data_IF_204952376217
#
_entry.id   IF_204952376217
#
_cell.length_a   1.000
_cell.length_b   1.000
_cell.length_c   1.000
_cell.angle_alpha   90.00
_cell.angle_beta   90.00
_cell.angle_gamma   90.00
#
_symmetry.space_group_name_H-M   'P 1'
#
loop_
_entity.id
_entity.type
_entity.pdbx_description
1 polymer ?
#
# COMPACT_ATOMS: atom_id res chain seq x y z
N UNK A 1 -15.41 20.81 -15.58
CA UNK A 1 -14.27 20.66 -14.67
C UNK A 1 -13.78 19.14 -15.22
N UNK A 2 -12.34 19.40 -15.43
CA UNK A 2 -11.76 17.92 -15.79
C UNK A 2 -11.52 17.10 -14.51
N UNK A 3 -12.14 15.80 -14.81
CA UNK A 3 -12.57 15.12 -13.78
C UNK A 3 -11.03 14.48 -12.88
N UNK A 4 -10.17 14.22 -14.26
CA UNK A 4 -8.23 13.69 -14.54
C UNK A 4 -7.91 14.06 -13.49
N UNK A 5 -8.06 15.55 -13.80
CA UNK A 5 -7.56 16.81 -13.00
C UNK A 5 -7.63 16.42 -11.67
N UNK A 6 -8.53 16.41 -10.80
CA UNK A 6 -9.55 16.56 -9.57
C UNK A 6 -8.66 14.82 -9.13
N UNK A 7 -8.63 13.99 -10.04
CA UNK A 7 -8.40 12.87 -9.48
C UNK A 7 -6.84 12.66 -9.39
N UNK A 8 -5.97 13.53 -10.00
CA UNK A 8 -4.79 13.43 -10.09
C UNK A 8 -3.93 14.25 -8.82
N UNK A 9 -5.25 15.64 -8.00
CA UNK A 9 -4.91 16.33 -7.14
C UNK A 9 -5.50 15.59 -6.19
N UNK A 10 -6.51 14.94 -6.17
CA UNK A 10 -6.71 13.72 -4.84
C UNK A 10 -5.08 12.73 -5.06
N UNK A 11 -4.69 12.21 -5.56
CA UNK A 11 -3.89 11.58 -5.96
C UNK A 11 -2.47 12.02 -4.89
N UNK A 12 -2.05 13.44 -5.35
CA UNK A 12 -1.16 14.28 -5.18
C UNK A 12 -1.08 14.60 -3.42
N UNK A 13 -2.86 15.05 -3.52
CA UNK A 13 -2.38 15.29 -1.19
C UNK A 13 -2.11 14.04 -0.93
N UNK A 14 -2.79 12.78 -1.50
CA UNK A 14 -2.67 11.71 -0.70
C UNK A 14 -1.22 11.03 -0.81
N UNK A 15 -0.56 11.18 -1.87
CA UNK A 15 0.63 10.67 -2.20
C UNK A 15 1.75 9.78 -1.69
N UNK A 16 2.09 10.00 0.08
CA UNK A 16 2.41 9.22 0.90
C UNK A 16 1.59 8.12 1.62
N UNK A 17 2.10 7.06 1.16
CA UNK A 17 1.51 5.40 1.76
C UNK A 17 2.51 4.62 1.67
N UNK A 18 3.73 4.61 2.94
CA UNK A 18 4.47 3.54 2.54
C UNK A 18 3.74 2.08 3.15
N UNK A 19 4.46 1.62 2.07
CA UNK A 19 3.88 0.42 2.46
C UNK A 19 4.27 -0.97 3.27
N UNK A 20 5.59 -0.47 3.95
CA UNK A 20 6.50 -1.26 4.96
C UNK A 20 6.83 -0.13 5.83
N UNK A 21 6.64 0.30 7.25
CA UNK A 21 6.74 1.09 8.24
C UNK A 21 7.69 0.36 9.45
N UNK A 22 9.01 0.00 9.19
CA UNK A 22 9.90 -0.38 10.58
C UNK A 22 9.34 0.02 11.94
N UNK A 23 9.60 -0.68 12.97
CA UNK A 23 8.89 -0.56 14.02
C UNK A 23 10.00 -1.13 14.77
N UNK A 24 10.37 -0.50 15.85
CA UNK A 24 11.45 -1.13 17.09
C UNK A 24 11.49 -2.65 16.86
N UNK A 25 12.33 -3.29 17.65
CA UNK A 25 12.38 -4.95 17.71
C UNK A 25 12.41 -5.08 16.87
N UNK A 26 12.32 -4.64 15.11
CA UNK A 26 12.69 -5.87 13.78
C UNK A 26 11.29 -6.01 13.42
N UNK A 27 10.15 -5.65 13.88
CA UNK A 27 8.49 -5.57 13.83
C UNK A 27 8.47 -4.40 12.55
N UNK A 28 7.44 -4.45 11.75
CA UNK A 28 7.22 -3.92 10.42
C UNK A 28 5.43 -3.59 10.56
N UNK A 29 5.49 -2.42 10.55
CA UNK A 29 3.72 -2.38 10.09
C UNK A 29 3.76 -2.20 8.68
N UNK A 30 3.37 -3.42 8.17
CA UNK A 30 2.58 -3.31 6.71
C UNK A 30 1.17 -2.77 6.54
N UNK A 31 1.17 -2.08 5.38
CA UNK A 31 0.05 -1.32 5.12
C UNK A 31 -0.27 -1.33 3.37
N UNK A 32 -1.41 -2.04 3.03
CA UNK A 32 -1.41 -1.72 0.81
C UNK A 32 -3.27 -1.63 1.27
N UNK A 33 -3.26 -1.14 0.03
CA UNK A 33 -5.04 -0.55 -0.55
C UNK A 33 -4.97 -1.08 -1.54
N UNK A 34 -6.55 -1.42 -1.53
CA UNK A 34 -7.65 -1.77 -2.80
C UNK A 34 -8.51 -0.90 -3.08
N UNK A 35 -8.61 0.12 -3.89
CA UNK A 35 -9.49 1.01 -4.47
C UNK A 35 -9.65 0.44 -5.74
N UNK A 36 -11.38 0.57 -6.10
CA UNK A 36 -11.90 0.36 -7.32
C UNK A 36 -13.39 1.26 -7.37
N UNK A 37 -13.46 2.00 -8.29
CA UNK A 37 -14.33 2.98 -8.40
C UNK A 37 -15.63 2.34 -9.38
N UNK A 38 -16.79 2.34 -8.96
CA UNK A 38 -18.15 2.28 -9.78
C UNK A 38 -17.76 2.79 -10.88
N UNK A 39 -17.76 4.36 -11.16
CA UNK A 39 -17.71 5.34 -12.34
C UNK A 39 -16.48 5.38 -12.42
N UNK A 40 -16.36 5.93 -13.54
CA UNK A 40 -14.86 6.69 -14.18
C UNK A 40 -14.26 6.85 -12.50
N UNK A 41 -14.35 7.49 -12.09
CA UNK A 41 -14.31 8.31 -10.31
C UNK A 41 -14.98 7.80 -9.56
N UNK A 42 -14.37 7.55 -8.28
CA UNK A 42 -15.75 7.36 -6.66
C UNK A 42 -14.88 8.41 -5.87
N UNK A 43 -16.13 8.21 -4.51
CA UNK A 43 -15.99 9.13 -3.34
C UNK A 43 -15.09 8.45 -2.74
N UNK A 44 -14.81 7.34 -2.68
CA UNK A 44 -13.82 6.70 -1.56
C UNK A 44 -12.24 6.83 -2.03
N UNK A 45 -12.16 7.09 -0.68
CA UNK A 45 -10.57 7.41 -0.58
C UNK A 45 -10.11 7.00 0.68
N UNK A 46 -8.16 7.23 0.90
CA UNK A 46 -7.74 7.08 2.00
C UNK A 46 -6.64 7.58 2.12
N UNK A 47 -5.73 7.99 3.48
CA UNK A 47 -4.48 8.71 3.46
C UNK A 47 -3.62 7.21 4.51
N UNK A 48 -2.39 7.41 4.47
CA UNK A 48 -1.50 7.04 5.56
C UNK A 48 -0.63 7.98 5.65
N UNK A 49 -0.01 8.59 7.01
CA UNK A 49 0.54 9.35 7.70
C UNK A 49 1.53 8.97 8.29
N UNK A 50 3.08 9.18 8.51
CA UNK A 50 3.59 9.18 9.30
C UNK A 50 4.03 11.03 9.93
N UNK A 51 3.83 10.68 11.37
CA UNK A 51 3.75 11.61 12.25
C UNK A 51 4.88 11.53 13.46
N UNK A 52 5.32 12.49 14.43
CA UNK A 52 5.95 12.55 15.15
C UNK A 52 4.63 13.22 16.15
N UNK A 53 4.07 12.35 17.68
CA UNK A 53 3.83 12.84 18.95
C UNK A 53 4.69 12.88 19.62
N UNK A 54 4.71 14.13 20.24
CA UNK A 54 5.54 14.11 21.80
C UNK A 54 6.80 13.17 21.83
N UNK A 55 7.37 13.34 20.39
CA UNK A 55 8.76 12.45 20.06
C UNK A 55 9.10 10.90 19.61
N UNK A 56 7.57 10.31 19.51
CA UNK A 56 7.20 9.15 19.33
C UNK A 56 6.98 8.90 18.16
N UNK A 57 7.16 8.35 17.21
CA UNK A 57 7.00 7.93 16.07
C UNK A 57 5.28 7.30 15.86
N UNK A 58 4.51 7.61 15.02
CA UNK A 58 2.90 7.00 14.78
C UNK A 58 2.66 6.76 13.22
N UNK A 59 1.51 6.02 12.94
CA UNK A 59 1.18 6.01 12.17
C UNK A 59 -0.46 6.35 12.00
N UNK A 60 -0.80 7.37 11.40
CA UNK A 60 -2.27 7.53 11.11
C UNK A 60 -2.69 7.37 9.77
N UNK A 61 -4.03 6.75 10.03
CA UNK A 61 -4.79 6.14 8.63
C UNK A 61 -6.49 6.45 8.83
N UNK A 62 -6.41 7.06 7.95
CA UNK A 62 -7.73 7.64 7.43
C UNK A 62 -8.19 6.81 6.03
N UNK A 63 -9.51 5.93 6.52
CA UNK A 63 -10.27 5.51 5.19
C UNK A 63 -11.99 6.53 5.17
N UNK A 64 -12.53 6.66 4.14
CA UNK A 64 -13.49 7.76 3.81
C UNK A 64 -14.31 7.33 2.77
N UNK A 65 -15.52 7.09 2.65
CA UNK A 65 -16.75 7.00 1.76
C UNK A 65 -17.76 8.70 1.62
N UNK A 66 -17.31 9.40 0.69
CA UNK A 66 -17.92 10.06 0.36
C UNK A 66 -19.45 10.39 -0.31
N UNK A 67 -20.24 10.73 0.40
CA UNK A 67 -21.30 10.49 -0.65
C UNK A 67 -21.47 11.79 -1.50
N UNK A 68 -22.52 10.96 -2.21
CA UNK A 68 -22.92 12.31 -3.97
C UNK A 68 -21.93 10.92 -5.11
N UNK A 69 -22.25 11.35 -6.39
CA UNK A 69 -21.56 11.33 -7.34
C UNK A 69 -21.08 12.07 -8.49
N UNK A 70 -20.12 12.14 -9.26
CA UNK A 70 -19.21 12.95 -10.46
C UNK A 70 -18.21 13.20 -9.76
N UNK A 71 -18.16 14.96 -10.02
CA UNK A 71 -16.76 15.62 -9.63
C UNK A 71 -16.97 15.94 -8.29
N UNK A 72 -18.17 16.21 -7.65
CA UNK A 72 -18.73 16.65 -6.51
C UNK A 72 -18.22 15.90 -5.18
N UNK A 73 -18.49 14.87 -5.44
CA UNK A 73 -17.43 14.07 -4.26
C UNK A 73 -16.46 14.12 -4.54
N UNK A 74 -14.79 14.07 -5.62
CA UNK A 74 -13.69 14.13 -5.55
C UNK A 74 -13.27 15.75 -5.00
N UNK A 75 -14.16 16.69 -5.35
CA UNK A 75 -13.57 18.03 -4.12
C UNK A 75 -13.51 17.90 -3.12
N UNK A 76 -14.85 17.36 -2.50
CA UNK A 76 -14.88 17.32 -1.47
C UNK A 76 -14.29 16.25 -0.50
N UNK A 77 -13.53 15.51 -1.33
CA UNK A 77 -12.32 14.53 -0.29
C UNK A 77 -11.28 15.22 -0.21
N UNK A 78 -10.53 15.66 -1.28
CA UNK A 78 -9.28 17.09 -1.56
C UNK A 78 -9.55 17.54 -0.12
N UNK A 79 -10.72 18.20 -0.34
CA UNK A 79 -10.76 19.79 0.93
C UNK A 79 -10.92 19.17 1.91
N UNK A 80 -11.67 17.82 2.05
CA UNK A 80 -11.38 16.88 3.61
C UNK A 80 -10.22 16.78 4.16
N UNK A 81 -9.63 15.90 3.12
CA UNK A 81 -8.33 15.81 3.31
C UNK A 81 -7.10 16.94 4.16
N UNK A 82 -7.15 17.93 3.14
CA UNK A 82 -6.73 19.45 2.99
C UNK A 82 -6.46 19.77 4.81
N UNK A 83 -8.31 19.64 5.30
CA UNK A 83 -8.70 20.20 6.35
C UNK A 83 -8.01 19.12 7.22
N UNK A 84 -8.27 17.65 6.98
CA UNK A 84 -7.89 17.04 7.81
C UNK A 84 -6.27 16.26 8.33
N UNK A 85 -5.70 17.02 7.18
CA UNK A 85 -3.92 16.88 7.48
C UNK A 85 -3.39 18.29 7.78
N UNK A 86 -4.28 19.40 7.49
CA UNK A 86 -4.34 20.55 8.18
C UNK A 86 -4.12 20.27 9.79
N UNK A 87 -5.47 19.88 10.58
CA UNK A 87 -5.69 19.23 11.78
C UNK A 87 -4.69 18.78 12.19
N UNK A 88 -4.04 17.67 11.74
CA UNK A 88 -3.08 16.64 12.23
C UNK A 88 -1.88 17.27 12.34
N UNK A 89 -1.27 17.87 11.16
CA UNK A 89 0.20 18.51 11.24
C UNK A 89 0.16 19.94 12.22
N UNK A 90 -0.74 20.65 12.60
CA UNK A 90 -0.82 21.74 13.82
C UNK A 90 -1.34 21.57 14.53
N UNK A 91 -1.77 20.28 14.97
CA UNK A 91 -2.31 20.08 16.39
C UNK A 91 -2.22 18.82 16.86
N UNK A 92 -2.05 17.81 16.40
CA UNK A 92 -1.90 16.37 16.81
C UNK A 92 -1.27 16.22 17.95
N UNK A 93 0.02 17.08 18.43
CA UNK A 93 0.05 17.17 19.66
C UNK A 93 -0.72 17.71 21.05
N UNK A 94 -1.57 18.29 20.20
CA UNK A 94 -2.84 18.69 21.63
C UNK A 94 -3.97 18.30 21.67
N UNK A 95 -4.40 17.17 20.81
CA UNK A 95 -5.70 17.02 20.71
C UNK A 95 -5.59 15.20 20.74
N UNK A 96 -6.42 14.72 21.24
CA UNK A 96 -6.65 13.10 20.84
C UNK A 96 -6.98 13.00 19.66
N UNK A 97 -7.43 11.71 18.82
CA UNK A 97 -8.10 11.30 17.75
C UNK A 97 -9.38 11.65 17.48
N UNK A 98 -10.53 11.52 18.42
CA UNK A 98 -11.57 11.71 18.44
C UNK A 98 -12.01 13.46 18.79
N UNK A 99 -10.54 13.79 19.20
CA UNK A 99 -11.15 15.11 19.26
C UNK A 99 -10.84 16.02 17.93
N UNK A 100 -9.43 15.19 16.94
CA UNK A 100 -8.96 15.86 15.75
C UNK A 100 -10.25 15.57 14.90
N UNK A 101 -11.10 14.57 14.77
CA UNK A 101 -12.53 14.15 14.47
C UNK A 101 -12.95 15.37 14.54
N UNK A 102 -13.47 14.94 15.81
CA UNK A 102 -14.64 16.02 16.37
C UNK A 102 -14.15 17.45 15.91
N UNK A 103 -13.10 18.30 15.67
CA UNK A 103 -12.49 19.25 14.62
C UNK A 103 -12.92 19.54 13.36
N UNK A 104 -12.69 18.17 12.81
CA UNK A 104 -12.54 18.16 11.14
C UNK A 104 -14.16 17.96 11.26
N UNK A 105 -14.95 17.36 11.82
CA UNK A 105 -16.47 17.82 11.87
C UNK A 105 -17.09 19.28 11.98
N UNK A 106 -16.44 20.15 12.58
CA UNK A 106 -16.37 21.22 12.73
C UNK A 106 -16.03 21.71 11.31
N UNK A 107 -15.05 21.65 11.21
CA UNK A 107 -14.44 22.90 10.01
C UNK A 107 -15.14 22.16 8.68
N UNK A 108 -15.73 21.33 8.75
CA UNK A 108 -16.39 20.38 7.79
C UNK A 108 -18.02 21.31 7.56
N UNK A 109 -18.93 20.92 8.94
CA UNK A 109 -20.09 21.82 9.22
C UNK A 109 -19.87 23.24 8.81
N UNK A 110 -18.99 23.98 9.02
CA UNK A 110 -18.52 25.28 8.67
C UNK A 110 -18.52 25.90 7.15
N UNK A 111 -17.59 24.56 6.36
CA UNK A 111 -17.57 25.38 4.98
C UNK A 111 -18.17 25.61 4.00
N UNK A 112 -19.49 25.14 4.62
CA UNK A 112 -20.82 25.26 3.27
C UNK A 112 -20.32 24.44 2.63
N UNK A 113 -19.03 23.80 1.92
CA UNK A 113 -19.19 22.71 1.27
C UNK A 113 -19.94 21.29 0.62
N UNK A 114 -20.76 21.25 2.20
CA UNK A 114 -21.38 20.02 2.09
C UNK A 114 -23.21 21.14 2.06
N UNK A 115 -23.81 20.76 1.48
CA UNK A 115 -25.52 21.03 1.66
C UNK A 115 -25.81 20.64 2.29
N UNK A 116 -27.11 20.55 3.07
CA UNK A 116 -27.81 20.03 4.11
C UNK A 116 -28.05 18.83 4.12
N UNK A 117 -27.65 17.87 4.70
CA UNK A 117 -27.68 16.37 4.67
C UNK A 117 -26.74 15.29 4.01
N UNK A 118 -25.85 16.40 3.44
CA UNK A 118 -24.38 15.82 3.00
C UNK A 118 -23.83 15.55 4.13
N UNK A 119 -23.27 14.07 3.97
CA UNK A 119 -21.94 13.76 5.08
C UNK A 119 -21.19 13.31 4.29
N UNK A 120 -20.11 12.47 5.39
CA UNK A 120 -19.01 11.28 5.00
C UNK A 120 -18.71 10.25 5.78
N UNK A 121 -18.29 8.76 5.56
CA UNK A 121 -18.49 7.86 6.52
C UNK A 121 -16.80 8.15 6.57
N UNK A 122 -16.29 7.64 7.82
CA UNK A 122 -14.99 7.40 8.10
C UNK A 122 -15.21 6.69 8.79
N UNK A 123 -13.23 5.88 8.90
CA UNK A 123 -12.59 5.14 9.54
C UNK A 123 -11.26 5.27 10.02
N UNK A 124 -10.77 6.19 10.79
CA UNK A 124 -9.46 6.69 11.26
C UNK A 124 -9.02 6.00 12.81
N UNK A 125 -7.62 5.65 12.12
CA UNK A 125 -6.70 4.96 13.00
C UNK A 125 -5.89 5.65 13.35
N UNK A 126 -4.47 5.98 14.82
CA UNK A 126 -3.89 5.98 15.05
C UNK A 126 -2.75 5.07 16.09
N UNK A 127 -1.96 4.51 15.33
CA UNK A 127 -0.71 3.52 15.81
C UNK A 127 0.21 4.22 16.60
N UNK A 128 0.69 4.13 17.74
CA UNK A 128 2.00 4.45 18.58
C UNK A 128 2.83 3.01 18.18
N UNK A 129 3.93 3.15 17.41
CA UNK A 129 4.92 2.38 17.15
C UNK A 129 5.69 1.69 18.59
N UNK A 130 6.19 2.48 19.59
CA UNK A 130 6.59 2.22 20.75
C UNK A 130 5.86 1.29 21.34
N UNK A 131 4.53 1.57 21.58
CA UNK A 131 3.85 1.14 22.81
C UNK A 131 2.46 -0.33 21.97
N UNK A 132 2.72 0.06 20.45
CA UNK A 132 1.85 -1.05 19.50
C UNK A 132 0.00 -0.90 19.84
N UNK A 133 -0.10 0.42 20.48
CA UNK A 133 -1.46 0.91 21.17
C UNK A 133 -2.16 2.03 19.43
N UNK A 134 -3.39 0.78 19.10
CA UNK A 134 -4.14 1.38 17.72
C UNK A 134 -4.64 1.75 18.57
N UNK A 135 -5.06 3.67 18.43
CA UNK A 135 -6.68 4.16 18.62
C UNK A 135 -7.42 4.10 17.40
N UNK A 136 -8.41 4.04 17.68
CA UNK A 136 -9.92 3.99 16.77
C UNK A 136 -10.68 4.87 16.67
N UNK A 137 -11.19 5.48 15.85
CA UNK A 137 -12.93 6.50 15.35
C UNK A 137 -13.55 6.01 14.39
N UNK A 138 -14.65 5.50 14.49
CA UNK A 138 -15.44 4.90 13.93
C UNK A 138 -16.66 6.02 12.99
N UNK A 139 -16.51 6.75 12.30
CA UNK A 139 -17.23 7.87 12.26
C UNK A 139 -18.54 7.10 10.99
N UNK A 140 -19.55 6.38 10.99
CA UNK A 140 -20.70 5.90 10.17
C UNK A 140 -19.85 4.64 9.03
N UNK A 141 -18.38 4.64 9.29
CA UNK A 141 -18.09 3.32 8.47
C UNK A 141 -18.21 2.22 9.15
N UNK A 142 -18.30 1.11 8.18
CA UNK A 142 -18.21 -0.36 8.62
C UNK A 142 -17.38 -0.54 9.84
N UNK A 143 -17.39 -1.54 10.55
CA UNK A 143 -16.40 -1.41 11.53
C UNK A 143 -15.31 -2.24 10.98
N UNK A 144 -14.35 -2.52 11.60
CA UNK A 144 -13.00 -2.59 10.86
C UNK A 144 -12.68 -4.67 11.51
N UNK A 145 -12.07 -4.87 10.45
CA UNK A 145 -12.00 -6.30 10.80
C UNK A 145 -10.56 -6.59 11.55
N UNK A 146 -10.80 -7.24 13.18
CA UNK A 146 -9.27 -7.20 13.48
C UNK A 146 -8.88 -8.97 13.35
N UNK A 147 -7.69 -9.42 13.01
CA UNK A 147 -7.50 -10.79 12.75
C UNK A 147 -6.48 -11.10 13.86
N UNK A 148 -6.26 -12.00 14.69
CA UNK A 148 -5.32 -12.53 15.52
C UNK A 148 -5.48 -14.16 15.71
N UNK A 149 -4.24 -14.25 14.94
CA UNK A 149 -4.50 -16.32 14.31
C UNK A 149 -5.41 -16.76 14.21
N UNK A 150 -6.75 -17.35 14.41
CA UNK A 150 -7.88 -17.72 13.92
C UNK A 150 -9.11 -16.61 14.40
N UNK A 151 -8.75 -15.90 15.46
CA UNK A 151 -10.02 -15.34 15.52
C UNK A 151 -10.00 -14.07 14.87
N UNK A 152 -11.26 -13.86 15.45
CA UNK A 152 -11.98 -12.62 14.27
C UNK A 152 -12.53 -11.78 15.15
N UNK A 153 -12.69 -10.12 15.43
CA UNK A 153 -13.37 -9.71 15.77
C UNK A 153 -13.26 -8.72 15.25
N UNK A 154 -14.78 -7.67 15.53
CA UNK A 154 -15.12 -6.43 14.80
C UNK A 154 -14.69 -4.79 15.90
N UNK A 155 -14.06 -4.21 15.24
CA UNK A 155 -13.47 -2.93 15.95
C UNK A 155 -14.63 -1.27 15.18
N UNK A 156 -15.23 -1.11 16.36
CA UNK A 156 -15.72 -1.66 17.47
C UNK A 156 -16.80 -2.75 17.41
N UNK A 157 -16.42 -3.43 18.55
CA UNK A 157 -17.32 -4.01 18.85
C UNK A 157 -19.09 -3.57 19.41
N UNK A 158 -19.87 -4.28 18.75
CA UNK A 158 -21.36 -3.98 19.14
C UNK A 158 -21.23 -3.16 20.86
N UNK A 159 -21.30 -2.09 20.68
CA UNK A 159 -21.78 -1.10 21.96
C UNK A 159 -21.30 -0.86 22.62
N UNK A 160 -19.11 -0.94 22.07
CA UNK A 160 -18.26 -0.71 22.45
C UNK A 160 -18.02 0.67 21.85
N UNK A 161 -16.83 1.49 22.87
CA UNK A 161 -16.68 2.82 21.74
C UNK A 161 -15.98 3.18 20.90
N UNK A 162 -15.71 3.90 20.38
CA UNK A 162 -15.21 4.16 19.46
C UNK A 162 -16.49 4.24 18.06
N UNK A 163 -17.43 3.95 17.85
CA UNK A 163 -18.88 3.65 16.79
C UNK A 163 -19.44 5.46 16.80
N UNK A 164 -19.42 6.04 15.81
CA UNK A 164 -19.74 7.40 15.91
C UNK A 164 -21.07 8.05 14.97
N UNK A 165 -21.58 8.61 14.75
CA UNK A 165 -22.19 9.08 13.83
C UNK A 165 -21.02 9.47 12.72
N UNK A 166 -21.70 9.73 11.17
CA UNK A 166 -20.70 10.10 10.06
C UNK A 166 -20.60 11.66 10.34
N UNK A 167 -19.10 12.04 9.68
CA UNK A 167 -18.94 13.55 9.74
C UNK A 167 -19.32 14.01 8.68
N UNK A 168 -19.84 15.84 9.29
CA UNK A 168 -20.38 16.23 8.90
C UNK A 168 -22.08 15.99 9.06
N UNK A 169 -22.47 15.25 9.44
CA UNK A 169 -23.96 14.76 9.72
C UNK A 169 -24.62 16.19 10.85
N UNK A 170 -23.98 16.36 11.97
CA UNK A 170 -24.43 16.93 12.62
C UNK A 170 -23.34 17.92 13.50
N UNK A 171 -23.93 19.20 13.77
CA UNK A 171 -22.56 20.04 13.99
C UNK A 171 -22.30 19.76 15.93
N UNK A 172 -21.70 19.64 16.42
CA UNK A 172 -21.26 20.24 17.54
C UNK A 172 -21.16 18.53 18.20
N UNK A 173 -21.04 17.59 17.22
CA UNK A 173 -21.25 16.41 18.40
C UNK A 173 -19.83 16.09 18.53
N UNK A 174 -20.00 15.21 19.66
CA UNK A 174 -18.38 14.55 19.97
C UNK A 174 -18.33 13.23 19.80
N UNK A 175 -17.21 12.66 19.42
CA UNK A 175 -16.82 11.33 19.28
C UNK A 175 -16.07 11.12 20.16
N UNK A 176 -15.76 9.93 20.01
CA UNK A 176 -15.58 8.92 20.92
C UNK A 176 -14.56 7.73 20.21
N UNK A 177 -13.22 7.36 21.12
CA UNK A 177 -12.24 6.35 20.46
C UNK A 177 -12.57 4.83 21.24
N UNK A 178 -12.25 4.11 20.64
CA UNK A 178 -11.70 2.51 20.82
C UNK A 178 -10.34 2.78 21.39
N UNK A 179 -9.85 1.50 21.69
CA UNK A 179 -8.32 1.26 21.90
C UNK A 179 -8.36 -0.34 21.98
N UNK A 180 -6.88 -0.53 21.06
CA UNK A 180 -6.48 -2.04 20.91
C UNK A 180 -5.41 -1.77 21.17
N UNK A 181 -4.75 -3.05 21.69
CA UNK A 181 -3.00 -3.53 21.66
C UNK A 181 -3.03 -4.05 20.74
N UNK A 182 -2.09 -3.34 19.41
CA UNK A 182 -1.63 -5.16 18.32
C UNK A 182 -0.57 -5.80 18.94
N UNK A 183 -0.80 -7.38 18.60
CA UNK A 183 0.29 -7.99 18.83
C UNK A 183 1.28 -8.57 17.58
N UNK A 184 2.52 -8.98 17.45
CA UNK A 184 2.72 -9.18 16.43
C UNK A 184 1.93 -10.24 15.54
N UNK A 185 1.40 -10.24 14.30
CA UNK A 185 0.97 -11.24 13.36
C UNK A 185 -0.56 -10.49 13.49
N UNK A 186 -1.10 -10.06 14.20
CA UNK A 186 -2.09 -9.50 14.47
C UNK A 186 -2.34 -8.61 12.69
N UNK A 187 -3.14 -8.80 12.04
CA UNK A 187 -3.82 -8.46 10.40
C UNK A 187 -5.61 -7.42 11.23
N UNK A 188 -5.57 -6.31 9.88
CA UNK A 188 -6.00 -5.20 10.62
C UNK A 188 -6.85 -5.44 9.40
N UNK A 189 -8.18 -5.31 8.74
CA UNK A 189 -8.84 -5.07 7.70
C UNK A 189 -9.95 -3.80 7.47
N UNK A 190 -10.11 -2.98 6.44
CA UNK A 190 -10.67 -1.82 6.90
C UNK A 190 -11.42 -1.72 5.63
N UNK A 191 -12.51 -1.35 5.55
CA UNK A 191 -13.35 -1.51 3.99
C UNK A 191 -14.20 -0.38 4.50
N UNK A 192 -15.16 0.11 3.17
CA UNK A 192 -16.22 1.11 2.79
C UNK A 192 -17.27 -0.32 2.60
N UNK A 193 -18.60 0.33 2.35
CA UNK A 193 -19.59 -0.44 2.03
C UNK A 193 -19.76 -0.68 1.44
N UNK A 194 -19.21 -0.34 -0.15
CA UNK A 194 -18.91 -1.49 -1.51
C UNK A 194 -18.64 -2.31 -1.42
N UNK A 195 -17.87 -3.32 -0.12
CA UNK A 195 -17.91 -4.58 0.04
C UNK A 195 -18.88 -5.30 -0.01
N UNK A 196 -19.71 -4.82 1.33
CA UNK A 196 -21.37 -5.30 1.32
C UNK A 196 -22.28 -5.35 0.67
N UNK A 197 -21.61 -4.74 -0.34
CA UNK A 197 -22.63 -4.31 -1.76
C UNK A 197 -22.51 -5.15 -2.53
N UNK A 198 -21.20 -5.81 -2.36
CA UNK A 198 -21.07 -6.90 -3.80
C UNK A 198 -22.00 -7.93 -3.91
N UNK A 199 -21.96 -8.44 -5.19
CA UNK A 199 -23.15 -9.46 -4.83
C UNK A 199 -22.98 -10.49 -4.99
N UNK A 200 -23.54 -11.53 -3.91
CA UNK A 200 -22.90 -12.65 -3.43
C UNK A 200 -23.12 -13.94 -4.52
N UNK A 201 -21.80 -14.99 -4.55
CA UNK A 201 -21.68 -15.89 -4.94
C UNK A 201 -22.67 -16.50 -5.12
N UNK A 202 -23.30 -16.66 -3.95
CA UNK A 202 -24.63 -17.95 -3.56
C UNK A 202 -26.36 -17.01 -4.02
N UNK A 203 -26.26 -16.07 -4.71
CA UNK A 203 -27.03 -15.54 -5.00
C UNK A 203 -28.33 -15.00 -3.60
N UNK A 204 -27.33 -14.85 -2.69
CA UNK A 204 -27.89 -13.84 -1.39
C UNK A 204 -28.42 -12.75 -1.66
N UNK A 205 -29.30 -11.95 -0.72
CA UNK A 205 -29.44 -10.31 -0.03
C UNK A 205 -27.73 -9.71 -0.05
N UNK A 206 -27.83 -8.41 -0.10
CA UNK A 206 -26.58 -7.80 0.50
C UNK A 206 -26.33 -8.27 1.62
N UNK A 207 -24.55 -8.36 2.16
CA UNK A 207 -23.91 -8.83 3.16
C UNK A 207 -23.88 -7.98 4.71
N UNK A 208 -24.32 -8.13 5.60
CA UNK A 208 -23.95 -7.58 7.15
C UNK A 208 -22.42 -7.55 7.74
N UNK A 209 -21.91 -6.70 8.15
CA UNK A 209 -20.67 -6.34 8.43
C UNK A 209 -20.48 -7.43 9.67
N UNK A 210 -21.84 -8.03 10.43
CA UNK A 210 -22.23 -8.80 11.50
C UNK A 210 -21.72 -10.66 11.13
N UNK A 211 -21.98 -10.72 9.83
CA UNK A 211 -21.21 -12.11 8.77
C UNK A 211 -20.13 -12.32 9.02
N UNK A 212 -18.79 -11.00 8.25
CA UNK A 212 -17.96 -11.14 8.19
C UNK A 212 -17.00 -11.70 8.79
N UNK A 213 -17.23 -11.91 10.34
CA UNK A 213 -16.27 -12.47 11.45
C UNK A 213 -16.39 -13.57 11.60
N UNK A 214 -17.43 -14.56 11.06
CA UNK A 214 -17.86 -15.96 10.95
C UNK A 214 -17.20 -15.84 8.81
N UNK A 215 -17.24 -15.46 8.60
CA UNK A 215 -16.74 -15.77 6.92
C UNK A 215 -15.07 -16.00 7.00
N UNK A 216 -14.46 -14.87 7.36
CA UNK A 216 -13.02 -14.99 7.52
C UNK A 216 -12.74 -16.27 8.80
N UNK A 217 -13.26 -16.73 9.73
CA UNK A 217 -13.78 -17.20 10.56
C UNK A 217 -13.31 -19.02 9.59
N UNK A 218 -13.84 -19.01 8.77
CA UNK A 218 -13.86 -20.08 8.13
C UNK A 218 -12.52 -20.24 6.89
N UNK A 219 -12.44 -19.07 6.57
CA UNK A 219 -11.16 -19.09 5.74
C UNK A 219 -10.00 -19.34 6.34
N UNK A 220 -10.16 -18.67 7.67
CA UNK A 220 -8.97 -18.88 8.37
C UNK A 220 -8.95 -20.54 8.69
N UNK A 221 -10.05 -21.43 8.88
CA UNK A 221 -9.98 -22.56 9.54
C UNK A 221 -9.22 -23.20 8.75
N UNK A 222 -9.51 -22.95 7.25
CA UNK A 222 -9.10 -23.96 6.14
C UNK A 222 -7.25 -23.32 6.22
N UNK A 223 -7.00 -22.52 6.33
CA UNK A 223 -5.67 -21.91 6.19
C UNK A 223 -5.43 -20.48 7.01
N UNK A 224 -4.88 -21.08 7.92
CA UNK A 224 -4.75 -19.85 9.04
C UNK A 224 -3.67 -19.25 8.69
N UNK A 225 -2.57 -19.30 8.35
CA UNK A 225 -1.42 -18.52 7.91
C UNK A 225 -1.42 -18.25 6.85
N UNK A 226 -0.95 -16.92 6.54
CA UNK A 226 -0.69 -16.16 5.27
C UNK A 226 -1.09 -14.53 5.73
N UNK A 227 -0.45 -13.54 4.92
CA UNK A 227 -0.39 -12.76 5.07
C UNK A 227 -1.22 -11.47 5.01
N UNK A 228 -1.96 -10.48 5.24
CA UNK A 228 -3.25 -9.74 4.83
C UNK A 228 -3.86 -9.72 3.90
N UNK A 229 -3.07 -9.51 2.92
CA UNK A 229 -3.22 -9.33 1.55
C UNK A 229 -3.75 -10.11 0.87
N UNK A 230 -3.61 -11.41 1.43
CA UNK A 230 -3.61 -13.00 0.90
C UNK A 230 -4.96 -13.62 1.28
N UNK A 231 -5.20 -13.02 2.54
CA UNK A 231 -6.72 -13.52 3.62
C UNK A 231 -7.68 -12.22 2.70
N UNK A 232 -7.70 -10.95 2.58
CA UNK A 232 -8.41 -9.91 1.96
C UNK A 232 -9.01 -10.56 1.02
N UNK A 233 -7.67 -10.76 -0.29
CA UNK A 233 -8.18 -11.19 -1.62
C UNK A 233 -8.79 -12.45 -1.60
N UNK A 234 -8.79 -13.57 -0.40
CA UNK A 234 -9.56 -14.87 -0.30
C UNK A 234 -10.76 -14.48 0.31
N UNK A 235 -11.19 -13.39 0.51
CA UNK A 235 -12.47 -12.80 1.61
C UNK A 235 -13.17 -12.41 0.45
N UNK A 236 -12.43 -11.35 -0.71
CA UNK A 236 -12.87 -10.90 -1.96
C UNK A 236 -13.77 -11.95 -2.40
N UNK A 237 -12.88 -13.17 -2.94
CA UNK A 237 -12.98 -13.82 -3.56
C UNK A 237 -14.05 -14.70 -3.35
N UNK A 238 -13.85 -14.90 -2.17
CA UNK A 238 -15.25 -15.60 -1.83
C UNK A 238 -16.75 -15.09 -1.45
N UNK A 239 -16.78 -13.65 -1.26
CA UNK A 239 -18.01 -12.79 -1.38
C UNK A 239 -18.41 -12.90 -3.14
N UNK A 240 -17.42 -11.68 -4.05
CA UNK A 240 -17.86 -11.97 -5.09
C UNK A 240 -18.30 -13.14 -6.65
N UNK A 241 -17.33 -14.41 -5.59
CA UNK A 241 -17.09 -15.68 -6.54
C UNK A 241 -16.27 -15.14 -7.57
N UNK A 242 -15.77 -14.05 -7.84
CA UNK A 242 -14.62 -13.78 -8.46
C UNK A 242 -13.57 -13.38 -8.00
N UNK A 243 -12.10 -13.54 -8.68
CA UNK A 243 -10.57 -12.46 -8.29
C UNK A 243 -10.96 -11.20 -8.60
N UNK A 244 -10.33 -10.68 -7.97
CA UNK A 244 -10.31 -9.27 -7.90
C UNK A 244 -10.03 -8.83 -9.03
N UNK A 245 -8.82 -8.84 -10.09
CA UNK A 245 -8.46 -8.44 -10.95
C UNK A 245 -9.54 -8.29 -11.93
N UNK A 246 -10.63 -9.35 -12.04
CA UNK A 246 -11.44 -9.45 -12.87
C UNK A 246 -13.17 -8.65 -12.41
N UNK A 247 -12.94 -8.75 -11.34
CA UNK A 247 -13.82 -7.41 -10.55
C UNK A 247 -14.01 -5.87 -11.02
N UNK A 248 -12.47 -5.82 -10.95
CA UNK A 248 -11.62 -4.47 -12.13
C UNK A 248 -12.34 -4.63 -13.07
N UNK A 249 -11.99 -5.29 -13.65
CA UNK A 249 -12.36 -5.35 -15.71
C UNK A 249 -13.75 -5.45 -16.00
N UNK A 250 -14.11 -5.82 -14.87
CA UNK A 250 -15.61 -5.82 -15.09
C UNK A 250 -16.41 -4.08 -15.26
N UNK A 251 -15.52 -3.16 -14.07
CA UNK A 251 -16.66 -2.33 -14.15
C UNK A 251 -17.66 -1.75 -13.94
N UNK A 252 -18.55 -3.00 -13.11
CA UNK A 252 -19.67 -3.16 -12.89
C UNK A 252 -20.14 -3.20 -11.58
N UNK A 253 -19.50 -2.03 -10.35
CA UNK A 253 -19.65 -2.31 -9.07
C UNK A 253 -20.70 -1.71 -8.91
N UNK A 254 -21.74 -1.95 -8.01
CA UNK A 254 -23.08 -1.63 -7.20
C UNK A 254 -22.57 -0.47 -6.17
N UNK A 255 -21.08 -0.28 -6.01
CA UNK A 255 -21.11 0.91 -5.57
C UNK A 255 -19.43 0.85 -5.30
N UNK A 256 -18.71 1.86 -4.87
CA UNK A 256 -17.27 2.45 -4.80
C UNK A 256 -16.90 1.32 -3.58
N UNK A 257 -16.30 0.50 -4.36
CA UNK A 257 -14.70 -0.46 -3.05
C UNK A 257 -13.45 -0.28 -2.80
N UNK A 258 -13.72 0.26 -1.73
CA UNK A 258 -12.26 0.26 -0.99
C UNK A 258 -12.03 -0.53 0.27
N UNK A 259 -10.81 -1.11 0.37
CA UNK A 259 -10.18 -1.72 1.31
C UNK A 259 -9.04 -1.50 1.62
N UNK A 260 -8.62 -1.30 2.57
CA UNK A 260 -7.06 -0.92 3.10
C UNK A 260 -6.63 -1.79 4.42
N UNK A 261 -5.42 -2.71 4.04
CA UNK A 261 -5.40 -3.81 4.97
C UNK A 261 -4.12 -3.32 5.69
N UNK A 262 -4.05 -3.90 6.95
CA UNK A 262 -2.80 -3.67 7.73
C UNK A 262 -2.39 -4.56 8.37
N UNK A 263 -1.09 -5.04 8.61
CA UNK A 263 -0.55 -5.90 9.42
C UNK A 263 0.80 -6.06 10.02
N UNK A 264 0.56 -6.03 11.67
CA UNK A 264 2.16 -5.66 12.39
C UNK A 264 2.92 -7.14 12.32
N UNK A 265 3.79 -6.87 11.15
CA UNK A 265 4.56 -8.32 11.00
C UNK A 265 5.47 -8.13 11.87
N UNK A 266 5.71 -9.97 12.21
CA UNK A 266 6.77 -10.04 13.24
C UNK A 266 8.13 -9.81 12.83
N UNK A 267 9.54 -9.88 13.21
CA UNK A 267 10.77 -10.23 12.99
C UNK A 267 10.35 -11.30 12.19
N UNK A 268 10.93 -11.25 10.60
CA UNK A 268 11.25 -12.43 9.36
C UNK A 268 11.91 -13.21 9.23
N UNK A 269 12.14 -14.15 9.34
CA UNK A 269 13.17 -15.09 9.10
C UNK A 269 13.93 -14.28 8.24
N UNK A 270 15.07 -14.01 8.09
CA UNK A 270 16.18 -13.76 7.18
C UNK A 270 16.92 -14.89 6.56
N UNK A 271 16.73 -15.15 4.91
CA UNK A 271 18.05 -15.84 4.57
C UNK A 271 18.82 -14.86 3.68
N UNK A 272 20.23 -15.42 4.16
CA UNK A 272 21.36 -14.37 3.88
C UNK A 272 22.39 -14.98 3.08
N UNK A 273 22.73 -14.52 1.81
CA UNK A 273 24.05 -14.90 1.51
C UNK A 273 25.30 -13.99 0.88
N UNK A 274 26.33 -14.45 1.19
CA UNK A 274 27.47 -13.53 1.00
C UNK A 274 28.49 -13.53 -0.41
N UNK A 275 27.82 -12.67 -1.46
CA UNK A 275 28.84 -12.65 -2.59
C UNK A 275 30.04 -11.65 -2.38
N UNK A 276 31.32 -12.29 -2.76
CA UNK A 276 32.31 -12.00 -2.86
C UNK A 276 33.29 -12.17 -4.72
N UNK A 277 33.23 -11.18 -4.99
CA UNK A 277 33.96 -11.56 -6.84
C UNK A 277 35.01 -10.40 -6.74
N UNK A 278 36.01 -10.65 -7.69
CA UNK A 278 37.83 -10.60 -7.72
C UNK A 278 37.41 -10.00 -8.94
N UNK A 279 36.30 -10.09 -9.91
CA UNK A 279 35.93 -9.68 -11.18
C UNK A 279 34.45 -9.49 -12.18
N UNK A 280 34.46 -9.19 -12.99
CA UNK A 280 33.13 -9.26 -13.16
C UNK A 280 32.63 -10.14 -13.79
N UNK A 281 33.06 -10.94 -14.10
CA UNK A 281 32.63 -12.34 -14.38
C UNK A 281 32.03 -13.99 -13.09
N UNK A 282 33.31 -13.12 -12.11
CA UNK A 282 33.19 -13.57 -10.76
C UNK A 282 31.09 -12.69 -10.14
N UNK A 283 30.83 -11.87 -10.46
CA UNK A 283 30.30 -11.26 -9.74
C UNK A 283 28.72 -11.86 -10.57
N UNK A 284 28.88 -11.83 -12.55
CA UNK A 284 27.78 -12.71 -12.98
C UNK A 284 27.42 -13.80 -12.54
N UNK A 285 28.47 -15.06 -12.50
CA UNK A 285 28.34 -16.35 -11.71
C UNK A 285 27.31 -16.02 -10.68
N UNK A 286 27.84 -15.50 -9.67
CA UNK A 286 27.11 -15.15 -8.07
C UNK A 286 25.92 -14.59 -8.68
N UNK A 287 25.47 -14.08 -9.08
CA UNK A 287 24.43 -13.53 -9.42
C UNK A 287 23.29 -14.27 -9.81
N UNK A 288 23.61 -14.97 -11.21
CA UNK A 288 22.89 -16.16 -11.72
C UNK A 288 22.40 -16.91 -10.87
N UNK A 289 23.28 -17.26 -9.85
CA UNK A 289 23.39 -18.60 -8.60
C UNK A 289 22.25 -17.53 -7.74
N UNK A 290 22.51 -16.58 -7.43
CA UNK A 290 21.36 -15.60 -6.77
C UNK A 290 20.02 -15.90 -7.02
N UNK A 291 20.35 -15.39 -8.29
CA UNK A 291 18.94 -15.28 -9.19
C UNK A 291 18.12 -16.62 -8.77
N UNK A 292 18.63 -17.56 -9.26
CA UNK A 292 18.05 -18.96 -9.57
C UNK A 292 17.86 -19.84 -8.25
N UNK A 293 18.61 -19.66 -7.19
CA UNK A 293 17.85 -19.47 -5.76
C UNK A 293 16.39 -18.67 -5.47
N UNK A 294 16.59 -17.49 -6.01
CA UNK A 294 15.30 -16.65 -5.04
C UNK A 294 14.06 -16.79 -5.70
N UNK A 295 14.30 -16.87 -7.40
CA UNK A 295 13.40 -17.60 -8.07
C UNK A 295 12.62 -19.01 -7.84
N UNK A 296 13.37 -19.84 -7.54
CA UNK A 296 12.96 -21.62 -6.16
C UNK A 296 12.35 -20.83 -4.99
N UNK A 297 12.82 -19.69 -4.31
CA UNK A 297 11.69 -19.61 -2.70
C UNK A 297 10.45 -18.20 -2.96
N UNK A 298 10.84 -17.86 -3.98
CA UNK A 298 9.70 -16.93 -5.00
C UNK A 298 8.10 -18.17 -5.44
N UNK A 299 8.72 -19.06 -5.86
CA UNK A 299 7.77 -20.22 -6.29
C UNK A 299 7.25 -21.24 -5.07
N UNK A 300 8.08 -21.18 -3.72
CA UNK A 300 7.21 -21.81 -2.71
C UNK A 300 6.54 -20.30 -2.42
N UNK A 301 7.20 -19.28 -1.90
CA UNK A 301 6.44 -17.98 -1.69
C UNK A 301 5.25 -17.64 -2.15
N UNK A 302 5.22 -18.01 -3.19
CA UNK A 302 4.02 -17.59 -4.62
C UNK A 302 3.91 -15.78 -4.47
N UNK A 303 5.19 -15.31 -4.70
CA UNK A 303 5.63 -14.17 -5.51
C UNK A 303 5.53 -13.96 -6.62
N UNK A 304 4.60 -13.21 -7.72
CA UNK A 304 4.09 -12.92 -8.81
C UNK A 304 5.26 -11.94 -9.26
N UNK A 305 6.52 -12.32 -10.06
CA UNK A 305 7.68 -11.04 -10.41
C UNK A 305 8.06 -11.89 -11.17
N UNK A 306 8.25 -11.07 -12.66
CA UNK A 306 8.99 -11.41 -13.90
C UNK A 306 10.48 -12.21 -13.88
N UNK A 307 10.73 -13.64 -14.02
CA UNK A 307 11.95 -13.34 -14.06
C UNK A 307 13.35 -13.13 -14.51
N UNK A 308 13.01 -12.10 -16.04
CA UNK A 308 13.35 -11.31 -16.45
C UNK A 308 13.55 -9.89 -15.85
N UNK A 309 12.93 -9.52 -15.31
CA UNK A 309 12.84 -8.17 -14.16
C UNK A 309 13.65 -8.63 -12.98
N UNK A 310 13.51 -9.81 -12.02
CA UNK A 310 14.45 -9.92 -11.00
C UNK A 310 16.18 -9.93 -11.42
N UNK A 311 16.22 -10.79 -12.92
CA UNK A 311 17.65 -10.68 -13.33
C UNK A 311 18.42 -9.41 -13.47
N UNK A 312 17.50 -8.46 -13.74
CA UNK A 312 17.64 -7.18 -14.49
C UNK A 312 17.96 -6.16 -13.41
N UNK A 313 17.06 -6.63 -11.76
CA UNK A 313 17.60 -5.78 -10.47
C UNK A 313 18.87 -6.34 -10.01
N UNK A 314 18.52 -7.79 -10.06
CA UNK A 314 19.91 -8.11 -9.26
C UNK A 314 20.92 -7.83 -9.91
N UNK A 315 20.87 -7.62 -11.03
CA UNK A 315 22.41 -7.23 -12.44
C UNK A 315 22.63 -5.79 -11.25
N UNK A 316 21.67 -5.08 -12.00
CA UNK A 316 21.86 -3.50 -11.30
C UNK A 316 22.37 -3.18 -9.89
N UNK A 317 21.55 -3.90 -8.98
CA UNK A 317 21.61 -3.92 -7.62
C UNK A 317 23.27 -4.36 -7.30
N UNK A 318 24.11 -5.64 -7.44
CA UNK A 318 25.06 -5.84 -7.50
C UNK A 318 26.15 -5.45 -7.99
N UNK A 319 26.26 -4.83 -9.14
CA UNK A 319 27.49 -4.21 -10.02
C UNK A 319 27.54 -2.82 -9.27
N UNK A 320 26.30 -2.08 -8.58
CA UNK A 320 26.42 -0.60 -7.84
C UNK A 320 26.60 -0.86 -6.50
N UNK A 321 26.70 -2.03 -5.52
CA UNK A 321 27.05 -2.79 -4.48
C UNK A 321 28.55 -2.99 -4.87
N UNK A 322 29.07 -3.72 -5.83
CA UNK A 322 30.49 -3.91 -6.09
C UNK A 322 31.24 -2.91 -6.63
N UNK A 323 31.09 -2.32 -7.47
CA UNK A 323 31.57 -1.23 -8.23
C UNK A 323 31.53 0.08 -7.33
N UNK A 324 30.34 0.46 -6.96
CA UNK A 324 30.47 1.64 -6.66
C UNK A 324 30.75 1.71 -4.80
N UNK A 325 29.69 1.11 -4.30
CA UNK A 325 29.90 0.65 -3.27
C UNK A 325 31.42 -0.10 -2.46
N UNK A 326 31.51 -0.77 -2.96
CA UNK A 326 32.99 -2.02 -2.47
C UNK A 326 34.55 -1.49 -3.28
N UNK A 327 33.78 -0.56 -4.35
CA UNK A 327 35.01 -0.23 -4.84
C UNK A 327 35.90 -0.92 -5.96
N UNK A 328 35.18 -1.87 -6.54
CA UNK A 328 35.34 -3.08 -7.17
C UNK A 328 36.60 -4.58 -6.40
N UNK A 329 36.76 -4.06 -5.02
CA UNK A 329 37.27 -5.06 -4.07
C UNK A 329 37.47 -5.96 -3.66
N UNK A 330 38.45 -6.89 -4.10
CA UNK A 330 38.30 -8.33 -3.98
C UNK A 330 38.20 -8.60 -2.43
N UNK A 331 38.21 -7.94 -1.59
CA UNK A 331 38.41 -8.71 -0.17
C UNK A 331 37.06 -7.94 0.18
N UNK A 332 36.31 -7.87 -0.10
CA UNK A 332 35.06 -6.79 0.83
C UNK A 332 34.01 -7.67 -0.13
N UNK A 333 32.45 -7.49 0.95
CA UNK A 333 31.64 -8.56 0.49
C UNK A 333 30.69 -8.15 0.16
N UNK A 334 29.79 -8.61 -0.75
CA UNK A 334 28.21 -8.15 -0.65
C UNK A 334 26.78 -9.28 0.05
N UNK A 335 26.11 -8.55 0.72
CA UNK A 335 25.40 -9.61 1.64
C UNK A 335 24.10 -8.98 1.21
N UNK A 336 23.41 -10.27 0.59
CA UNK A 336 22.01 -10.35 0.28
C UNK A 336 21.18 -10.80 1.20
N UNK A 337 20.28 -10.19 1.62
CA UNK A 337 18.90 -10.78 2.42
C UNK A 337 17.96 -10.65 1.88
N UNK A 338 17.14 -12.06 2.11
CA UNK A 338 16.10 -12.00 1.97
C UNK A 338 15.17 -12.31 2.37
N UNK A 339 13.88 -11.74 3.05
CA UNK A 339 12.64 -11.88 3.76
C UNK A 339 11.14 -12.13 2.91
N UNK A 340 10.42 -12.56 3.54
CA UNK A 340 8.70 -13.13 2.68
C UNK A 340 7.84 -12.60 4.13
N UNK A 341 7.42 -11.57 3.68
CA UNK A 341 6.53 -11.09 4.50
C UNK A 341 4.99 -11.21 3.77
N UNK A 342 4.25 -9.63 3.79
CA UNK A 342 3.30 -9.69 3.04
C UNK A 342 3.73 -9.16 1.13
N UNK A 343 5.07 -8.75 1.10
CA UNK A 343 6.11 -8.41 0.23
C UNK A 343 7.06 -9.23 0.05
N UNK A 344 7.83 -9.95 -0.79
CA UNK A 344 9.39 -10.16 -0.76
C UNK A 344 10.44 -8.86 -0.75
N UNK A 345 11.26 -9.42 0.31
CA UNK A 345 11.91 -8.14 0.04
C UNK A 345 13.58 -8.47 0.17
N UNK A 346 14.28 -8.16 -0.43
CA UNK A 346 15.31 -8.39 -1.13
C UNK A 346 16.47 -6.99 -0.47
N UNK A 347 17.33 -7.33 0.60
CA UNK A 347 18.39 -6.19 1.01
C UNK A 347 19.20 -6.42 0.18
N UNK A 348 20.29 -5.76 -0.24
CA UNK A 348 21.97 -5.47 -0.77
C UNK A 348 22.28 -4.23 -0.07
N UNK A 349 23.25 -5.19 0.60
CA UNK A 349 24.55 -4.17 1.55
C UNK A 349 25.64 -4.88 1.41
N UNK A 350 26.62 -3.49 1.01
CA UNK A 350 28.02 -3.60 0.77
C UNK A 350 28.73 -3.04 2.18
N UNK A 351 30.08 -3.44 1.54
CA UNK A 351 31.27 -2.92 3.24
C UNK A 351 32.32 -1.70 2.33
N UNK A 352 31.60 -1.22 1.42
CA UNK A 352 31.88 0.57 0.92
C UNK A 352 31.57 1.44 1.87
N UNK A 353 32.16 2.48 1.15
CA UNK A 353 31.42 3.97 1.84
C UNK A 353 30.01 4.31 1.18
N UNK A 354 29.58 3.55 0.59
CA UNK A 354 28.19 4.28 -0.23
C UNK A 354 28.40 4.77 -1.38
N UNK A 355 27.22 5.30 -1.94
CA UNK A 355 27.50 6.08 -3.01
C UNK A 355 26.24 7.06 -3.01
N UNK A 356 26.40 8.35 -3.26
CA UNK A 356 25.40 8.88 -3.25
C UNK A 356 24.07 9.19 -4.37
N UNK A 357 23.21 8.13 -4.53
CA UNK A 357 22.33 7.89 -4.94
C UNK A 357 20.65 9.10 -5.43
N UNK A 358 21.31 10.10 -4.36
CA UNK A 358 20.42 11.64 -4.77
C UNK A 358 20.87 12.49 -5.61
N UNK A 359 21.93 12.59 -6.14
CA UNK A 359 22.40 12.99 -7.26
C UNK A 359 22.53 12.25 -8.91
N UNK A 360 21.79 11.29 -8.62
CA UNK A 360 21.83 10.45 -9.72
C UNK A 360 20.52 10.95 -10.67
N UNK A 361 20.79 11.82 -11.85
CA UNK A 361 20.03 12.28 -12.62
C UNK A 361 18.71 11.60 -13.07
N UNK A 362 17.55 11.90 -13.24
CA UNK A 362 16.37 11.24 -13.93
C UNK A 362 16.84 10.87 -15.46
N UNK A 363 17.04 9.64 -15.76
CA UNK A 363 17.70 9.36 -16.94
C UNK A 363 16.14 9.40 -18.11
N UNK A 364 14.81 9.57 -17.21
CA UNK A 364 13.88 9.76 -18.95
C UNK A 364 13.68 11.32 -18.82
N UNK A 365 14.66 12.15 -18.09
CA UNK A 365 14.43 13.65 -18.96
C UNK A 365 14.82 13.89 -20.30
N UNK A 366 14.27 14.51 -20.55
CA UNK A 366 14.44 15.19 -22.22
C UNK A 366 15.94 15.17 -22.42
N UNK A 367 16.88 16.15 -21.53
CA UNK A 367 17.93 16.45 -21.43
C UNK A 367 19.33 15.29 -20.95
N UNK A 368 18.31 14.13 -20.31
CA UNK A 368 19.46 12.71 -19.71
C UNK A 368 19.09 11.43 -20.76
N UNK A 369 18.72 11.86 -21.95
CA UNK A 369 17.56 10.48 -23.11
C UNK A 369 19.59 9.93 -23.40
N UNK A 370 20.27 10.81 -23.90
CA UNK A 370 21.35 10.42 -24.34
C UNK A 370 22.41 10.18 -23.57
N UNK A 371 22.67 9.94 -22.40
CA UNK A 371 23.71 9.52 -21.18
C UNK A 371 23.50 7.77 -21.15
N UNK A 372 24.66 7.47 -21.20
CA UNK A 372 24.75 6.18 -20.83
C UNK A 372 25.01 5.88 -19.72
N UNK A 373 24.88 6.56 -18.59
CA UNK A 373 24.74 6.34 -17.17
C UNK A 373 23.52 6.79 -16.65
N UNK A 374 23.03 6.26 -15.37
CA UNK A 374 22.04 6.73 -14.65
C UNK A 374 20.96 5.96 -14.85
N UNK A 375 20.53 5.32 -15.71
CA UNK A 375 19.91 3.73 -15.95
C UNK A 375 19.45 3.33 -14.61
N UNK A 376 20.55 2.53 -14.00
CA UNK A 376 20.72 1.89 -13.24
C UNK A 376 19.23 2.01 -11.78
N UNK A 377 19.33 2.85 -11.29
CA UNK A 377 18.40 3.78 -10.27
C UNK A 377 17.03 3.25 -11.01
N UNK A 378 16.79 3.83 -12.51
CA UNK A 378 15.31 3.71 -13.18
C UNK A 378 15.40 2.25 -12.93
N UNK A 379 15.98 1.43 -13.52
CA UNK A 379 15.62 -0.12 -13.56
C UNK A 379 15.12 -0.55 -12.26
N UNK A 380 15.82 -0.27 -11.12
CA UNK A 380 15.57 -0.76 -10.17
C UNK A 380 14.02 -0.48 -9.49
N UNK A 381 14.14 0.71 -9.26
CA UNK A 381 12.40 1.77 -9.07
C UNK A 381 11.33 1.52 -10.52
N UNK A 382 11.62 0.77 -11.31
CA UNK A 382 10.75 0.50 -12.34
C UNK A 382 10.24 -1.46 -12.13
N UNK A 383 10.98 -1.94 -11.78
CA UNK A 383 11.36 -3.23 -11.93
C UNK A 383 10.97 -4.27 -10.63
N UNK A 384 11.01 -3.11 -9.15
CA UNK A 384 10.64 -3.47 -7.64
C UNK A 384 9.65 -2.71 -7.86
N UNK A 385 8.78 -3.20 -6.71
CA UNK A 385 7.48 -2.08 -6.24
C UNK A 385 7.80 -0.87 -5.77
N UNK A 386 8.99 -1.35 -4.84
CA UNK A 386 9.54 -0.24 -3.97
C UNK A 386 11.16 -0.31 -4.26
N UNK A 387 11.60 0.64 -4.20
CA UNK A 387 13.50 0.98 -3.58
C UNK A 387 14.00 2.14 -2.94
N UNK A 388 14.61 1.54 -1.60
CA UNK A 388 14.96 2.42 -0.78
C UNK A 388 16.35 2.23 -0.50
N UNK A 389 16.92 3.46 -0.50
CA UNK A 389 18.64 3.53 0.58
C UNK A 389 18.41 4.26 1.46
N UNK A 390 19.00 3.53 2.61
CA UNK A 390 19.82 3.87 3.64
C UNK A 390 21.36 3.52 4.06
N UNK A 391 21.72 3.87 4.94
CA UNK A 391 23.31 4.54 5.61
C UNK A 391 24.22 4.25 4.74
N UNK A 392 24.07 5.66 4.36
CA UNK A 392 24.90 6.33 3.03
C UNK A 392 24.89 5.77 1.39
N UNK A 393 24.15 5.00 1.13
CA UNK A 393 23.69 4.07 0.32
C UNK A 393 24.18 2.85 0.02
N UNK A 394 24.96 2.69 1.07
CA UNK A 394 25.39 1.05 1.30
C UNK A 394 24.36 0.13 1.79
N UNK A 395 22.94 0.44 1.90
CA UNK A 395 22.00 -0.66 1.79
C UNK A 395 20.90 -0.50 1.53
N UNK A 396 20.65 -1.00 0.11
CA UNK A 396 19.23 -0.90 -0.87
C UNK A 396 18.59 -2.09 -0.12
N UNK A 397 17.32 -1.34 -0.29
CA UNK A 397 16.57 -2.20 0.38
C UNK A 397 15.21 -2.29 -1.27
N UNK A 398 14.45 -3.43 -1.55
CA UNK A 398 14.12 -3.65 -2.84
C UNK A 398 12.42 -4.33 -2.35
N UNK A 399 11.12 -3.84 -2.73
CA UNK A 399 9.96 -4.92 -2.06
C UNK A 399 9.28 -5.14 -3.87
N UNK A 400 8.73 -6.60 -3.44
CA UNK A 400 8.14 -7.19 -5.03
C UNK A 400 6.89 -7.95 -3.89
N UNK A 401 5.94 -7.26 -4.55
CA UNK A 401 4.42 -7.24 -4.19
C UNK A 401 4.11 -9.25 -4.36
N UNK A 402 3.24 -10.30 -3.25
CA UNK A 402 3.43 -11.02 -3.45
C UNK A 402 2.29 -11.65 -4.72
N UNK A 403 1.21 -11.11 -4.47
CA UNK A 403 0.02 -10.78 -5.56
C UNK A 403 -0.51 -9.49 -6.06
N UNK A 404 -0.94 -9.40 -7.31
CA UNK A 404 -1.40 -8.40 -7.70
C UNK A 404 -2.91 -7.82 -7.53
N UNK A 405 -3.18 -8.19 -5.80
CA UNK A 405 -4.37 -8.31 -5.54
C UNK A 405 -4.68 -7.01 -4.75
N UNK A 406 -3.15 -6.23 -4.32
CA UNK A 406 -3.23 -4.65 -3.35
C UNK A 406 -1.88 -4.35 -3.68
N UNK A 407 -1.73 -3.90 -5.02
CA UNK A 407 -0.71 -3.41 -5.72
C UNK A 407 -1.40 -1.89 -5.31
N UNK A 408 -0.25 -1.03 -5.77
CA UNK A 408 -0.39 -0.10 -5.31
C UNK A 408 -0.74 0.29 -6.90
N UNK A 409 -1.80 1.65 -7.06
CA UNK A 409 -2.24 1.43 -8.51
C UNK A 409 -1.08 2.17 -8.53
N UNK A 410 -0.43 1.53 -10.25
CA UNK A 410 0.95 1.30 -10.09
C UNK A 410 1.57 2.75 -10.05
N UNK A 411 2.21 3.40 -9.33
CA UNK A 411 2.17 5.06 -9.11
C UNK A 411 2.26 5.29 -10.23
N UNK A 412 1.49 5.96 -10.99
CA UNK A 412 1.78 6.32 -12.27
C UNK A 412 2.94 7.21 -12.34
N UNK A 413 3.96 6.39 -12.61
CA UNK A 413 5.04 7.36 -12.62
C UNK A 413 5.67 9.30 -13.44
N UNK A 414 5.50 9.71 -12.65
CA UNK A 414 5.45 10.93 -12.74
C UNK A 414 5.90 11.37 -14.29
N UNK A 415 7.38 9.95 -14.35
CA UNK A 415 7.59 9.67 -16.12
C UNK A 415 6.38 9.16 -16.70
N UNK A 416 6.52 9.64 -18.01
CA UNK A 416 5.27 8.97 -18.80
C UNK A 416 6.13 7.35 -18.94
N UNK A 417 4.90 6.92 -19.51
CA UNK A 417 5.06 5.38 -20.20
C UNK A 417 5.50 5.43 -21.34
N UNK A 418 7.38 4.90 -21.32
CA UNK A 418 8.00 4.62 -22.30
C UNK A 418 7.32 3.46 -22.94
N UNK A 419 6.98 3.07 -24.18
CA UNK A 419 7.09 2.22 -24.78
C UNK A 419 8.42 1.91 -25.29
N UNK A 420 9.53 1.04 -24.69
CA UNK A 420 10.74 0.95 -25.27
C UNK A 420 10.68 -0.27 -26.35
N UNK A 421 9.51 -0.74 -26.88
CA UNK A 421 9.32 -1.75 -27.75
C UNK A 421 8.29 -1.73 -28.63
N UNK A 422 8.15 -0.95 -29.95
CA UNK A 422 7.34 -1.05 -30.97
C UNK A 422 6.42 -2.09 -30.62
N UNK A 423 4.99 -2.39 -30.76
CA UNK A 423 4.22 -2.89 -30.69
C UNK A 423 3.84 -3.92 -31.48
N UNK A 424 4.24 -5.16 -31.71
CA UNK A 424 4.15 -6.04 -33.12
C UNK A 424 3.33 -5.47 -33.90
N UNK A 425 3.62 -5.16 -35.45
CA UNK A 425 2.64 -4.88 -36.23
C UNK A 425 2.08 -5.48 -36.40
N UNK A 426 0.71 -5.67 -36.47
CA UNK A 426 -0.67 -5.85 -36.85
C UNK A 426 -0.40 -5.86 -38.15
N UNK A 427 -0.68 -7.13 -38.46
CA UNK A 427 -0.49 -7.60 -40.48
C UNK A 427 -1.46 -6.97 -40.71
N UNK A 428 -2.34 -5.84 -41.64
CA UNK A 428 -3.42 -5.48 -42.00
C UNK A 428 -3.50 -6.09 -43.27
N UNK A 429 -3.99 -7.21 -43.45
CA UNK A 429 -4.71 -8.04 -44.96
C UNK A 429 -5.85 -7.02 -45.00
N UNK A 430 -5.12 -6.28 -46.24
CA UNK A 430 -6.15 -5.55 -46.99
C UNK A 430 -5.77 -5.84 -48.43
N UNK A 431 -6.88 -7.23 -48.95
CA UNK A 431 -6.52 -7.26 -50.11
C UNK A 431 -7.48 -6.55 -51.12
N UNK A 432 -7.04 -5.84 -51.82
CA UNK A 432 -7.74 -5.00 -53.17
C UNK A 432 -6.57 -5.54 -54.47
N UNK A 433 -7.00 -6.15 -55.04
CA UNK A 433 -6.56 -6.66 -56.25
C UNK A 433 -7.81 -6.17 -57.50
N UNK A 434 -7.44 -5.31 -58.62
CA UNK A 434 -7.56 -4.38 -59.43
C UNK A 434 -9.41 -4.51 -59.91
#
# INVERSE_FOLDING_TARGET
>A
MNIALAHEVLQLVNSESPRHTPLPGGESLFCAALLAPRHIEGGDHYFVRHVEVAGEAHTLVSLKDQSGHEVGCLLRSIITDLLHQSLIARQRERFSLEELVGRLNQEVCRSHLFSDGEFFTALNLDFDHATRELQYVVAGNPPALLVRGTTVRLLPEPGAAGGNLPVGMLSGIRFSAGTVKLEPGDRLILYTDGLLDLPRRRGGGSLSSAELPDLLGRLLAERADGPVVHLAGRLLREISGEPFAQILAARDLPDDLAMLVLELEPPLPVTEDCVQAADVEALHRARSRLVDAILAEWAQHRVEASALHLQMVMEEALLNAWRHGNRESPEKRIRVRRTYGNDACIEVIDEGEGFDWSQISDPTAHENRAKPSGRGLFLLRRFSGEARWSDAGRHLTLYFAREASFALPAGRSVLPRFDLWPAPATQSNHSKTP
#
